data_IF_652440426490
#
_entry.id   IF_652440426490
#
_cell.length_a   1.000
_cell.length_b   1.000
_cell.length_c   1.000
_cell.angle_alpha   90.00
_cell.angle_beta   90.00
_cell.angle_gamma   90.00
#
_symmetry.space_group_name_H-M   'P 1'
#
loop_
_entity.id
_entity.type
_entity.pdbx_description
1 polymer ?
#
# COMPACT_ATOMS: atom_id res chain seq x y z
N UNK A 1 24.42 1.83 -10.11
CA UNK A 1 24.54 1.05 -8.98
C UNK A 1 22.84 1.46 -8.07
N UNK A 2 22.20 0.74 -8.40
CA UNK A 2 20.71 1.23 -7.60
C UNK A 2 20.69 1.86 -6.26
N UNK A 3 20.29 2.90 -5.70
CA UNK A 3 19.84 3.32 -4.62
C UNK A 3 19.70 2.72 -3.46
N UNK A 4 18.99 1.51 -3.71
CA UNK A 4 18.20 1.10 -2.90
C UNK A 4 18.75 -0.39 -2.98
N UNK A 5 18.86 -1.49 -1.89
CA UNK A 5 19.85 -2.59 -1.71
C UNK A 5 18.07 -3.58 -2.09
N UNK A 6 18.68 -3.82 -3.00
CA UNK A 6 17.20 -4.98 -3.27
C UNK A 6 17.50 -6.25 -2.87
N UNK A 7 18.70 -6.74 -2.50
CA UNK A 7 18.61 -7.91 -1.61
C UNK A 7 17.78 -8.79 -0.85
N UNK A 8 17.12 -7.78 0.05
CA UNK A 8 16.35 -7.72 1.21
C UNK A 8 15.03 -8.58 0.96
N UNK A 9 14.54 -8.00 -0.30
CA UNK A 9 13.13 -8.74 -1.04
C UNK A 9 13.72 -10.08 -0.98
N UNK A 10 12.08 -10.91 -0.41
CA UNK A 10 12.67 -12.37 -0.86
C UNK A 10 12.37 -12.97 -1.91
N UNK A 11 12.97 -13.85 -2.83
CA UNK A 11 13.52 -14.19 -3.82
C UNK A 11 13.01 -15.95 -3.61
N UNK A 12 12.28 -16.33 -4.10
CA UNK A 12 11.78 -17.86 -4.36
C UNK A 12 13.18 -19.09 -4.22
N UNK A 13 14.09 -18.81 -4.68
CA UNK A 13 15.51 -19.23 -4.93
C UNK A 13 16.16 -19.30 -3.25
N UNK A 14 15.33 -18.26 -2.54
CA UNK A 14 16.46 -18.20 -1.29
C UNK A 14 16.12 -18.68 -0.35
N UNK A 15 14.71 -19.44 -0.12
CA UNK A 15 14.53 -20.47 0.99
C UNK A 15 14.06 -19.38 2.08
N UNK A 16 13.45 -20.01 3.73
CA UNK A 16 12.72 -19.45 4.60
C UNK A 16 13.50 -17.89 4.73
N UNK A 17 12.28 -16.87 4.70
CA UNK A 17 12.27 -15.48 5.57
C UNK A 17 13.85 -15.29 6.42
N UNK A 18 14.42 -14.41 5.68
CA UNK A 18 16.07 -14.89 6.00
C UNK A 18 16.44 -14.35 7.67
N UNK A 19 17.52 -14.75 7.81
CA UNK A 19 17.68 -14.32 9.63
C UNK A 19 17.86 -12.98 9.42
N UNK A 20 18.70 -12.33 8.71
CA UNK A 20 18.97 -10.64 9.47
C UNK A 20 17.05 -10.28 9.03
N UNK A 21 16.69 -10.25 8.55
CA UNK A 21 15.44 -9.64 8.28
C UNK A 21 14.61 -10.26 10.06
N UNK A 22 14.55 -11.07 10.21
CA UNK A 22 13.85 -11.64 11.72
C UNK A 22 14.23 -10.33 12.85
N UNK A 23 15.15 -9.65 12.43
CA UNK A 23 15.79 -9.11 13.98
C UNK A 23 14.41 -7.17 13.17
N UNK A 24 14.83 -6.96 12.12
CA UNK A 24 14.28 -5.91 11.45
C UNK A 24 12.32 -6.32 11.57
N UNK A 25 11.60 -7.46 11.92
CA UNK A 25 10.43 -7.83 12.29
C UNK A 25 10.30 -7.54 13.99
N UNK A 26 11.33 -8.11 14.32
CA UNK A 26 11.14 -7.71 15.59
C UNK A 26 11.39 -6.85 16.88
N UNK A 27 11.95 -5.65 15.72
CA UNK A 27 11.77 -4.33 16.53
C UNK A 27 10.57 -3.29 15.64
N UNK A 28 10.17 -3.84 14.41
CA UNK A 28 8.99 -2.82 13.74
C UNK A 28 7.79 -3.66 14.38
N UNK A 29 7.36 -5.29 14.94
CA UNK A 29 6.42 -5.62 15.44
C UNK A 29 5.42 -4.95 16.87
N UNK A 30 6.20 -4.73 17.35
CA UNK A 30 5.79 -3.95 18.60
C UNK A 30 5.29 -2.18 18.25
N UNK A 31 5.54 -1.46 17.80
CA UNK A 31 5.21 -0.27 16.95
C UNK A 31 3.53 -0.35 16.86
N UNK A 32 2.72 -1.57 15.93
CA UNK A 32 1.61 -1.99 16.18
C UNK A 32 0.96 -2.46 16.09
N UNK A 33 1.44 -4.25 15.98
CA UNK A 33 1.52 -5.31 16.14
C UNK A 33 0.33 -5.60 14.58
N UNK A 34 0.64 -4.94 13.60
CA UNK A 34 0.38 -5.28 12.32
C UNK A 34 0.56 -6.33 11.84
N UNK A 35 -0.37 -7.39 11.51
CA UNK A 35 0.32 -8.51 10.79
C UNK A 35 0.72 -8.10 9.62
N UNK A 36 0.57 -7.83 8.62
CA UNK A 36 1.67 -7.79 7.08
C UNK A 36 3.55 -7.41 8.17
N UNK A 37 3.99 -7.16 9.57
CA UNK A 37 4.85 -7.15 9.71
C UNK A 37 4.81 -8.38 10.53
N UNK A 38 4.63 -8.98 11.59
CA UNK A 38 4.07 -10.17 11.79
C UNK A 38 4.79 -11.11 10.41
N UNK A 39 4.05 -11.38 9.56
CA UNK A 39 3.98 -12.07 8.50
C UNK A 39 5.23 -11.68 7.33
N UNK A 40 5.95 -10.83 7.58
CA UNK A 40 7.34 -10.48 6.98
C UNK A 40 6.51 -9.51 5.78
N UNK A 41 5.57 -10.03 5.18
CA UNK A 41 5.01 -8.99 4.17
C UNK A 41 5.94 -7.77 3.61
N UNK A 42 6.74 -6.72 4.09
CA UNK A 42 7.33 -6.00 4.04
C UNK A 42 8.43 -6.27 3.35
N UNK A 43 9.12 -7.73 3.38
CA UNK A 43 10.19 -8.15 2.14
C UNK A 43 9.52 -8.93 1.22
N UNK A 44 8.18 -8.80 0.84
CA UNK A 44 7.32 -9.08 -0.19
C UNK A 44 6.78 -8.48 -1.73
N UNK A 45 7.41 -8.26 -2.37
CA UNK A 45 7.44 -7.03 -3.42
C UNK A 45 5.83 -7.04 -3.84
N UNK A 46 4.83 -7.02 -3.04
CA UNK A 46 3.62 -7.23 -3.59
C UNK A 46 2.68 -6.81 -5.20
N UNK A 47 3.54 -5.56 -5.11
CA UNK A 47 2.70 -4.64 -6.67
C UNK A 47 3.97 -5.55 -7.69
N UNK A 48 4.65 -6.22 -7.68
CA UNK A 48 5.77 -6.77 -8.61
C UNK A 48 5.21 -7.78 -9.54
N UNK A 49 4.13 -8.01 -8.83
CA UNK A 49 3.64 -9.39 -9.29
C UNK A 49 2.29 -9.15 -10.30
N UNK A 50 1.87 -7.63 -9.91
CA UNK A 50 0.88 -7.02 -11.27
C UNK A 50 1.13 -7.00 -12.39
N UNK A 51 0.58 -7.52 -13.38
CA UNK A 51 0.06 -7.55 -14.68
C UNK A 51 0.75 -5.99 -14.91
N UNK A 52 -0.10 -5.02 -14.40
CA UNK A 52 0.14 -3.77 -14.60
C UNK A 52 1.56 -3.29 -14.26
N UNK A 53 2.30 -3.68 -13.67
CA UNK A 53 3.50 -3.48 -12.75
C UNK A 53 4.36 -2.83 -13.82
N UNK A 54 4.19 -3.13 -15.35
CA UNK A 54 5.26 -2.78 -15.98
C UNK A 54 4.93 -0.95 -16.12
N UNK A 55 3.33 -1.24 -16.71
CA UNK A 55 2.87 0.27 -16.98
C UNK A 55 2.49 1.57 -16.07
N UNK A 56 2.66 0.51 -14.41
CA UNK A 56 2.79 1.71 -13.07
C UNK A 56 4.54 2.41 -13.28
N UNK A 57 4.91 1.15 -13.34
CA UNK A 57 6.73 1.79 -13.49
C UNK A 57 6.64 2.85 -14.47
N UNK A 58 6.33 2.84 -15.45
CA UNK A 58 6.47 3.27 -16.78
C UNK A 58 6.32 5.03 -17.13
N UNK A 59 4.83 4.70 -16.00
CA UNK A 59 3.84 5.98 -15.79
C UNK A 59 4.99 6.62 -14.56
N UNK A 60 5.45 6.08 -13.69
CA UNK A 60 6.33 6.61 -12.57
C UNK A 60 7.12 7.40 -12.87
N UNK A 61 7.51 6.85 -13.81
CA UNK A 61 9.17 7.64 -14.44
C UNK A 61 9.14 8.90 -15.22
N UNK A 62 8.01 9.15 -15.97
CA UNK A 62 7.66 10.27 -16.38
C UNK A 62 7.91 11.56 -15.64
N UNK A 63 8.21 12.62 -16.06
CA UNK A 63 8.98 13.53 -15.34
C UNK A 63 7.80 14.72 -14.85
N UNK A 64 6.63 14.34 -14.79
CA UNK A 64 5.86 14.96 -14.42
C UNK A 64 4.80 14.18 -13.10
N UNK A 65 5.57 12.82 -13.21
CA UNK A 65 4.47 12.25 -12.09
C UNK A 65 4.65 12.17 -10.63
N UNK A 66 3.79 12.49 -10.18
CA UNK A 66 3.73 12.47 -8.34
C UNK A 66 3.36 11.04 -7.64
N UNK A 67 3.97 10.36 -7.04
CA UNK A 67 3.89 9.14 -6.32
C UNK A 67 3.30 9.32 -4.91
N UNK A 68 2.13 8.86 -4.64
CA UNK A 68 1.44 9.15 -3.27
C UNK A 68 1.81 7.10 -2.67
N UNK A 69 2.08 7.00 -1.20
CA UNK A 69 2.13 5.86 -0.69
C UNK A 69 1.36 5.83 0.75
N UNK A 70 -0.07 5.10 1.11
CA UNK A 70 -0.54 5.49 1.95
C UNK A 70 -0.58 3.98 2.78
N UNK A 71 -0.31 4.08 4.26
CA UNK A 71 0.07 3.46 5.12
C UNK A 71 1.62 2.78 4.49
N UNK A 72 2.61 3.52 4.68
CA UNK A 72 3.35 3.25 3.62
C UNK A 72 4.30 2.18 4.53
N UNK A 73 4.52 1.77 5.90
CA UNK A 73 4.92 0.99 7.00
C UNK A 73 6.47 1.55 7.02
N UNK A 74 7.52 0.56 6.31
CA UNK A 74 8.81 0.31 5.99
C UNK A 74 8.92 0.84 4.43
N UNK A 75 8.07 1.71 3.79
CA UNK A 75 8.22 2.13 2.66
C UNK A 75 8.60 1.24 1.75
N UNK A 76 8.18 0.21 1.84
CA UNK A 76 8.90 -1.34 0.38
C UNK A 76 8.48 -1.02 -0.82
N UNK A 77 7.15 -0.26 -0.92
CA UNK A 77 6.84 -0.15 -2.27
C UNK A 77 6.91 0.77 -3.18
N UNK A 78 7.80 2.03 -2.23
CA UNK A 78 7.99 3.21 -3.08
C UNK A 78 9.67 2.73 -3.46
N UNK A 79 10.11 2.10 -2.47
CA UNK A 79 11.56 1.41 -2.82
C UNK A 79 11.90 0.35 -4.03
N UNK A 80 10.66 -0.74 -4.17
CA UNK A 80 10.46 -1.32 -5.15
C UNK A 80 10.41 -0.30 -6.40
N UNK A 81 9.65 0.59 -6.66
CA UNK A 81 9.83 1.95 -7.64
C UNK A 81 10.81 2.52 -7.86
N UNK A 82 11.93 2.71 -7.25
CA UNK A 82 12.94 3.36 -7.09
C UNK A 82 13.92 2.27 -7.66
N UNK A 83 13.74 0.98 -6.77
CA UNK A 83 14.65 -0.21 -7.40
C UNK A 83 14.50 0.31 -9.23
N UNK A 84 13.41 0.57 -9.65
CA UNK A 84 12.69 0.44 -10.95
C UNK A 84 13.42 1.76 -11.40
N UNK A 85 14.00 2.69 -10.73
CA UNK A 85 14.21 3.85 -11.55
C UNK A 85 13.54 4.79 -11.38
N UNK A 86 12.35 4.86 -10.73
CA UNK A 86 11.55 6.15 -10.21
C UNK A 86 12.39 7.18 -9.51
N UNK A 87 12.17 8.24 -10.06
CA UNK A 87 12.84 9.19 -8.99
C UNK A 87 12.25 9.45 -7.87
N UNK A 88 12.93 9.55 -6.24
CA UNK A 88 12.60 9.17 -5.25
C UNK A 88 12.13 11.15 -4.59
N UNK A 89 12.47 11.50 -4.99
CA UNK A 89 12.02 13.18 -4.74
C UNK A 89 10.67 13.40 -5.26
N UNK A 90 10.16 12.61 -6.04
CA UNK A 90 8.99 12.45 -6.47
C UNK A 90 7.78 11.76 -5.63
N UNK A 91 8.03 11.16 -4.38
CA UNK A 91 7.42 10.14 -3.77
C UNK A 91 7.23 11.07 -2.86
N UNK A 92 5.80 10.68 -2.12
CA UNK A 92 5.03 11.15 -0.89
C UNK A 92 4.88 9.73 -0.06
N UNK A 93 4.75 9.83 1.39
CA UNK A 93 4.80 8.73 2.06
C UNK A 93 4.08 9.24 3.21
N UNK A 94 2.77 8.23 4.02
CA UNK A 94 2.24 9.19 4.75
C UNK A 94 1.79 7.77 5.89
N UNK A 95 2.35 7.64 6.87
CA UNK A 95 2.01 6.65 7.94
C UNK A 95 1.54 7.00 9.46
N UNK A 96 0.98 6.70 10.99
CA UNK A 96 1.27 6.82 11.96
C UNK A 96 2.48 6.90 12.50
N UNK A 97 3.07 5.96 11.87
CA UNK A 97 4.26 5.41 12.82
C UNK A 97 5.66 5.50 12.04
N UNK A 98 5.95 7.26 12.31
CA UNK A 98 7.49 7.33 11.76
C UNK A 98 8.63 6.31 11.89
N UNK A 99 8.64 5.47 13.16
CA UNK A 99 9.62 4.26 13.31
C UNK A 99 9.81 3.33 12.66
N UNK A 100 8.36 3.41 11.57
CA UNK A 100 8.74 2.11 10.47
C UNK A 100 9.47 2.44 9.53
N UNK A 101 9.33 3.62 8.94
CA UNK A 101 10.35 3.85 7.55
C UNK A 101 11.40 4.34 7.86
N UNK A 102 11.69 4.58 8.95
CA UNK A 102 13.11 4.95 9.95
C UNK A 102 13.66 3.52 9.64
N UNK A 103 12.83 2.37 10.06
CA UNK A 103 14.06 0.70 9.73
C UNK A 103 13.88 0.73 8.69
N UNK A 104 12.93 1.54 7.57
CA UNK A 104 13.20 1.49 6.09
C UNK A 104 14.31 1.30 5.67
N UNK A 105 15.01 2.74 5.98
CA UNK A 105 16.06 3.50 5.61
C UNK A 105 17.42 2.33 6.40
N UNK A 106 17.29 1.53 7.15
CA UNK A 106 18.37 0.92 7.94
C UNK A 106 17.84 -0.28 6.75
N UNK A 107 16.89 -1.23 6.78
CA UNK A 107 16.78 -2.41 6.13
C UNK A 107 17.29 -1.81 4.52
N UNK A 108 17.08 -1.36 3.85
CA UNK A 108 17.61 -1.19 2.28
C UNK A 108 18.54 -0.39 2.16
N UNK A 109 19.26 -0.23 3.35
CA UNK A 109 20.73 0.79 2.93
C UNK A 109 20.38 2.29 2.28
N UNK A 110 19.17 2.68 2.39
CA UNK A 110 19.07 4.10 1.61
C UNK A 110 19.00 5.23 2.36
N UNK A 111 19.68 5.42 3.09
CA UNK A 111 20.47 6.42 4.00
C UNK A 111 21.04 7.08 3.45
N UNK A 112 21.14 8.65 4.06
CA UNK A 112 22.33 9.66 3.48
C UNK A 112 22.27 9.73 2.13
N UNK A 113 20.67 10.36 1.57
CA UNK A 113 20.17 10.73 0.75
C UNK A 113 19.97 9.77 -0.79
N UNK A 114 19.91 8.99 -0.86
CA UNK A 114 19.30 8.27 -1.60
C UNK A 114 18.25 7.61 -1.30
N UNK A 115 17.51 7.64 -0.57
CA UNK A 115 15.31 8.01 -0.67
C UNK A 115 15.28 9.45 -0.04
N UNK A 116 15.12 10.14 -1.32
CA UNK A 116 14.20 11.42 -1.08
C UNK A 116 12.94 11.17 -0.94
N UNK A 117 12.49 10.74 -0.96
CA UNK A 117 10.88 10.16 -0.56
C UNK A 117 10.58 11.50 0.86
N UNK A 118 9.52 12.11 0.18
CA UNK A 118 8.97 12.51 1.77
C UNK A 118 8.29 11.73 2.01
N UNK A 119 8.10 11.16 3.56
CA UNK A 119 7.78 10.91 4.71
C UNK A 119 7.02 12.00 5.67
N UNK A 120 5.60 11.77 5.76
CA UNK A 120 4.69 12.81 6.76
C UNK A 120 4.07 11.77 7.94
N UNK A 121 4.27 12.12 8.99
CA UNK A 121 3.51 11.40 9.84
C UNK A 121 2.43 11.72 9.98
N UNK A 122 1.02 11.15 10.03
CA UNK A 122 -0.44 11.36 10.06
C UNK A 122 -0.79 9.95 9.99
N UNK A 123 -2.32 9.85 10.76
CA UNK A 123 -3.64 9.53 10.40
C UNK A 123 -4.08 9.89 9.30
N UNK A 124 -4.07 9.27 8.42
CA UNK A 124 -4.46 9.80 6.89
C UNK A 124 -6.44 9.88 7.11
N UNK A 125 -6.71 9.78 8.07
CA UNK A 125 -8.09 9.50 7.96
C UNK A 125 -8.71 11.22 8.69
N UNK A 126 -7.42 11.36 9.66
CA UNK A 126 -7.83 12.57 10.53
C UNK A 126 -6.90 13.92 9.99
N UNK A 127 -5.80 13.47 9.69
CA UNK A 127 -5.04 14.39 9.12
C UNK A 127 -5.53 15.43 8.13
N UNK A 128 -4.89 16.73 8.55
CA UNK A 128 -5.84 17.89 8.11
C UNK A 128 -4.81 18.06 6.33
N UNK A 129 -5.54 18.33 5.70
CA UNK A 129 -4.97 18.28 4.36
C UNK A 129 -4.04 19.42 4.21
N UNK A 130 -3.55 20.73 4.56
CA UNK A 130 -2.71 21.34 5.04
C UNK A 130 -1.19 20.60 4.96
N UNK A 131 -1.41 19.24 5.70
CA UNK A 131 0.10 18.14 5.20
C UNK A 131 0.03 17.98 3.72
N UNK A 132 -0.91 17.78 3.53
CA UNK A 132 -1.08 17.11 2.10
C UNK A 132 -0.96 17.97 0.73
N UNK A 133 -1.13 19.47 1.19
CA UNK A 133 -1.47 20.70 0.29
C UNK A 133 -0.08 20.47 -1.29
N UNK A 134 1.01 19.92 -0.80
CA UNK A 134 1.77 19.52 -1.82
C UNK A 134 1.53 18.73 -2.78
N UNK A 135 0.39 18.12 -2.70
CA UNK A 135 0.27 16.69 -3.31
C UNK A 135 -1.49 16.83 -4.01
N UNK A 136 -1.71 17.71 -3.14
CA UNK A 136 -3.47 18.10 -3.44
C UNK A 136 -3.46 18.44 -5.21
N UNK A 137 -4.56 17.50 -5.63
CA UNK A 137 -4.92 17.30 -7.06
C UNK A 137 -4.00 17.19 -7.69
N UNK A 138 -3.01 16.66 -7.62
CA UNK A 138 -1.67 16.18 -8.49
C UNK A 138 -1.18 15.05 -8.31
N UNK A 139 -1.58 14.27 -7.58
CA UNK A 139 -1.09 12.42 -8.00
C UNK A 139 -1.15 11.96 -8.85
N UNK A 140 -0.23 11.37 -9.33
CA UNK A 140 -0.79 10.79 -10.57
C UNK A 140 -0.43 8.83 -10.09
N UNK A 141 0.11 8.45 -9.06
CA UNK A 141 0.03 7.21 -8.50
C UNK A 141 -0.15 6.86 -6.72
N UNK A 142 -1.07 6.27 -6.76
CA UNK A 142 -1.54 6.22 -5.45
C UNK A 142 -1.78 5.09 -4.61
N UNK A 143 -0.92 4.59 -4.32
CA UNK A 143 -0.13 3.08 -3.65
C UNK A 143 -1.27 3.10 -2.27
N UNK A 144 -2.15 1.84 -2.03
CA UNK A 144 -2.71 1.55 -0.92
C UNK A 144 -2.58 0.22 -0.31
N UNK A 145 -1.06 -0.32 -0.40
CA UNK A 145 -1.22 -1.43 -0.12
C UNK A 145 -1.78 -1.92 1.19
N UNK A 146 -2.00 -2.91 1.59
CA UNK A 146 -2.55 -3.60 3.02
C UNK A 146 -3.26 -2.28 3.51
N UNK A 147 -3.70 -1.54 3.16
CA UNK A 147 -4.03 -0.10 3.62
C UNK A 147 -6.10 0.06 4.17
N UNK A 148 -6.76 -0.06 2.80
CA UNK A 148 -8.05 0.39 3.52
C UNK A 148 -8.53 -0.42 4.26
N UNK A 149 -8.65 -2.06 4.03
CA UNK A 149 -9.50 -2.66 5.23
C UNK A 149 -9.00 -2.35 6.68
N UNK A 150 -7.98 -1.70 7.05
CA UNK A 150 -7.80 -1.34 8.47
C UNK A 150 -9.15 -0.40 9.01
N UNK A 151 -9.73 0.00 7.94
CA UNK A 151 -11.21 0.73 8.41
C UNK A 151 -12.47 -0.01 8.41
N UNK A 152 -13.34 0.59 9.14
CA UNK A 152 -14.71 -0.08 9.02
C UNK A 152 -14.62 0.62 7.27
N UNK A 153 -16.55 0.04 7.02
CA UNK A 153 -16.54 0.39 6.05
C UNK A 153 -16.99 2.07 5.80
N UNK A 154 -17.38 2.77 6.24
CA UNK A 154 -17.54 4.15 5.98
C UNK A 154 -16.42 4.92 6.31
N UNK A 155 -15.34 4.58 7.13
CA UNK A 155 -13.93 5.10 6.72
C UNK A 155 -13.04 4.90 5.78
N UNK A 156 -13.55 3.66 4.69
CA UNK A 156 -12.90 3.32 3.54
C UNK A 156 -13.54 3.89 2.43
N UNK A 157 -15.03 5.09 2.84
CA UNK A 157 -15.63 6.07 2.29
C UNK A 157 -14.95 6.96 2.21
N UNK A 158 -14.38 7.43 3.06
CA UNK A 158 -13.16 8.64 3.54
C UNK A 158 -12.67 8.45 3.19
N UNK A 159 -11.46 7.75 3.22
CA UNK A 159 -10.13 7.71 2.70
C UNK A 159 -10.41 7.17 1.10
N UNK A 160 -11.17 7.17 0.70
CA UNK A 160 -11.48 7.16 -0.98
C UNK A 160 -11.81 8.14 -1.61
N UNK A 161 -12.75 9.18 -1.11
CA UNK A 161 -12.76 10.61 -0.92
C UNK A 161 -11.72 11.30 -1.19
N UNK A 162 -10.91 10.99 0.15
CA UNK A 162 -9.63 12.10 0.10
C UNK A 162 -8.51 11.69 -1.14
N UNK A 163 -8.18 10.27 -1.00
CA UNK A 163 -7.83 9.80 -2.49
C UNK A 163 -8.38 10.46 -3.69
N UNK A 164 -9.73 10.57 -3.91
CA UNK A 164 -10.18 11.45 -5.08
C UNK A 164 -9.76 12.82 -5.08
N UNK A 165 -10.00 13.57 -3.89
CA UNK A 165 -9.55 14.77 -3.61
C UNK A 165 -8.18 15.35 -4.16
N UNK A 166 -7.12 13.98 -3.47
CA UNK A 166 -5.46 14.34 -4.05
C UNK A 166 -5.30 13.97 -5.08
N UNK A 167 -6.36 13.48 -6.26
CA UNK A 167 -6.39 12.77 -7.81
C UNK A 167 -6.48 13.95 -8.63
N UNK A 168 -5.98 13.95 -9.92
CA UNK A 168 -5.72 14.37 -11.43
C UNK A 168 -6.84 13.06 -12.02
N UNK A 169 -7.14 13.98 -13.54
CA UNK A 169 -7.57 13.03 -14.74
C UNK A 169 -6.19 12.18 -14.90
N UNK A 170 -6.34 10.89 -15.00
CA UNK A 170 -5.54 10.01 -15.43
C UNK A 170 -4.56 9.32 -14.12
N UNK A 171 -5.12 9.67 -13.21
CA UNK A 171 -4.61 9.30 -11.45
C UNK A 171 -4.89 7.54 -11.60
N UNK A 172 -3.93 7.64 -10.91
CA UNK A 172 -3.82 5.56 -10.75
C UNK A 172 -3.99 5.39 -9.66
N UNK A 173 -4.64 5.00 -8.64
CA UNK A 173 -4.94 4.03 -7.24
C UNK A 173 -4.76 2.53 -7.32
N UNK A 174 -3.62 2.10 -7.28
CA UNK A 174 -2.82 0.42 -7.15
C UNK A 174 -3.05 0.20 -5.52
N UNK A 175 -3.43 -1.10 -5.62
CA UNK A 175 -3.17 -2.02 -4.25
C UNK A 175 -3.68 -3.30 -3.83
N UNK A 176 -3.36 -3.66 -3.08
CA UNK A 176 -3.32 -5.38 -2.71
C UNK A 176 -4.07 -5.22 -0.70
N UNK A 177 -4.74 -5.96 -0.43
CA UNK A 177 -5.61 -6.29 0.59
C UNK A 177 -6.06 -7.26 1.07
N UNK A 178 -5.81 -7.72 2.43
CA UNK A 178 -7.17 -8.92 2.87
C UNK A 178 -8.79 -8.55 2.58
N UNK A 179 -9.43 -9.38 2.08
CA UNK A 179 -10.64 -9.80 1.70
C UNK A 179 -10.89 -10.52 2.53
N UNK A 180 -12.27 -11.23 2.16
CA UNK A 180 -13.43 -11.56 3.06
C UNK A 180 -14.35 -12.70 1.81
N UNK A 181 -14.55 -13.74 1.68
CA UNK A 181 -15.40 -14.14 0.43
C UNK A 181 -16.86 -13.72 0.66
N UNK A 182 -17.46 -13.19 2.02
CA UNK A 182 -18.31 -12.30 2.23
C UNK A 182 -18.54 -11.26 3.33
N UNK A 183 -18.28 -9.89 2.51
CA UNK A 183 -17.89 -8.45 3.59
C UNK A 183 -18.21 -8.66 4.57
N UNK A 184 -17.39 -8.70 5.89
CA UNK A 184 -17.68 -8.48 6.81
C UNK A 184 -16.79 -7.32 7.78
N UNK A 185 -17.60 -7.10 9.03
CA UNK A 185 -16.66 -6.19 9.64
C UNK A 185 -16.43 -7.16 11.09
N UNK A 186 -15.17 -6.73 11.27
CA UNK A 186 -14.35 -6.97 12.86
C UNK A 186 -14.11 -5.79 13.69
N UNK A 187 -15.05 -6.16 14.68
CA UNK A 187 -14.80 -5.09 16.35
C UNK A 187 -13.62 -5.88 16.99
N UNK A 188 -12.75 -4.70 16.93
CA UNK A 188 -11.19 -5.04 18.19
C UNK A 188 -11.31 -3.86 18.86
N UNK A 189 -10.62 -4.25 20.17
CA UNK A 189 -10.37 -2.90 21.04
C UNK A 189 -9.69 -1.90 20.51
N UNK A 190 -8.92 -2.06 19.47
CA UNK A 190 -7.76 -1.47 18.86
C UNK A 190 -8.67 -0.60 17.50
N UNK A 191 -9.75 -0.70 16.92
CA UNK A 191 -10.15 -0.59 16.30
C UNK A 191 -11.28 -1.60 15.09
N UNK A 192 -12.19 -0.77 14.02
CA UNK A 192 -12.84 -1.39 13.38
C UNK A 192 -12.04 -1.73 11.64
N UNK A 193 -12.34 -2.96 11.60
CA UNK A 193 -11.57 -3.30 10.42
C UNK A 193 -12.81 -4.15 9.31
N UNK A 194 -12.78 -3.59 8.23
CA UNK A 194 -14.00 -3.87 7.25
C UNK A 194 -13.45 -4.79 6.01
N UNK A 195 -13.37 -6.10 6.10
CA UNK A 195 -12.94 -6.82 4.88
C UNK A 195 -14.03 -6.80 4.11
N UNK A 196 -13.57 -6.26 2.61
CA UNK A 196 -14.51 -6.13 1.48
C UNK A 196 -14.13 -7.96 0.60
N UNK A 197 -15.43 -8.54 -0.12
CA UNK A 197 -15.11 -9.18 -1.73
C UNK A 197 -14.49 -7.55 -3.02
N UNK A 198 -14.86 -8.49 -3.96
CA UNK A 198 -14.58 -7.83 -5.19
C UNK A 198 -16.05 -6.99 -5.52
N UNK A 199 -17.42 -7.37 -5.03
CA UNK A 199 -18.50 -6.97 -5.50
C UNK A 199 -18.62 -5.96 -4.32
N UNK A 200 -18.13 -6.34 -3.31
CA UNK A 200 -18.57 -4.79 -2.36
C UNK A 200 -17.83 -3.87 -2.64
N UNK A 201 -16.19 -3.95 -3.00
CA UNK A 201 -15.73 -3.21 -3.02
C UNK A 201 -15.91 -2.47 -4.26
N UNK A 202 -16.24 -2.85 -5.58
CA UNK A 202 -16.44 -2.14 -6.41
C UNK A 202 -18.11 -1.56 -6.65
N UNK A 203 -19.06 -1.87 -5.75
CA UNK A 203 -20.31 -1.24 -4.75
C UNK A 203 -19.18 0.12 -4.17
N UNK A 204 -18.38 -0.16 -3.40
CA UNK A 204 -18.40 0.41 -2.17
C UNK A 204 -17.48 1.94 -3.69
N UNK A 205 -17.04 1.93 -4.50
CA UNK A 205 -16.56 2.91 -5.18
C UNK A 205 -17.23 3.40 -6.16
N UNK A 206 -18.35 2.65 -6.43
CA UNK A 206 -19.89 3.01 -7.45
C UNK A 206 -20.54 4.61 -6.26
N UNK A 207 -20.45 4.45 -5.04
CA UNK A 207 -21.15 5.25 -4.46
C UNK A 207 -19.85 6.67 -4.44
N UNK A 208 -18.48 6.39 -4.45
CA UNK A 208 -17.82 7.26 -4.05
C UNK A 208 -17.66 8.32 -5.60
N UNK A 209 -17.81 7.29 -6.73
CA UNK A 209 -18.25 8.45 -8.05
C UNK A 209 -19.11 8.98 -7.95
N UNK A 210 -20.00 8.64 -7.52
CA UNK A 210 -21.59 9.83 -7.33
C UNK A 210 -20.91 10.78 -6.64
N UNK A 211 -20.68 10.51 -4.86
CA UNK A 211 -20.61 11.47 -4.22
C UNK A 211 -19.34 12.66 -4.38
N UNK A 212 -18.56 12.11 -5.10
CA UNK A 212 -17.25 12.93 -5.94
C UNK A 212 -17.30 13.36 -7.20
N UNK A 213 -18.76 13.26 -7.80
CA UNK A 213 -18.47 13.52 -9.59
C UNK A 213 -17.58 13.40 -10.48
N UNK A 214 -17.20 12.22 -9.72
CA UNK A 214 -15.77 11.40 -10.86
C UNK A 214 -16.02 10.10 -11.28
N UNK A 215 -15.55 10.06 -12.56
CA UNK A 215 -15.49 8.55 -12.69
C UNK A 215 -14.22 8.01 -13.13
N UNK A 216 -14.27 6.81 -12.92
CA UNK A 216 -12.96 6.38 -12.65
C UNK A 216 -13.43 4.11 -13.06
N UNK A 217 -11.98 4.25 -14.16
CA UNK A 217 -12.51 2.61 -14.54
C UNK A 217 -11.76 1.39 -13.43
N UNK A 218 -12.09 0.43 -12.91
CA UNK A 218 -12.33 -0.44 -11.93
C UNK A 218 -11.81 -1.81 -12.23
N UNK A 219 -10.03 -1.94 -11.99
CA UNK A 219 -10.04 -3.14 -12.24
C UNK A 219 -9.81 -3.79 -10.54
N UNK A 220 -10.95 -5.05 -10.71
CA UNK A 220 -10.49 -5.62 -8.93
C UNK A 220 -10.46 -7.07 -9.19
N UNK A 221 -9.65 -7.56 -8.77
CA UNK A 221 -9.56 -9.46 -8.65
C UNK A 221 -9.45 -9.73 -7.30
N UNK A 222 -10.13 -11.04 -7.02
CA UNK A 222 -10.13 -11.58 -6.25
C UNK A 222 -8.76 -12.56 -6.23
N UNK A 223 -8.17 -13.01 -5.32
CA UNK A 223 -6.70 -13.84 -5.54
C UNK A 223 -6.86 -14.48 -4.42
N UNK A 224 -5.32 -15.84 -4.43
CA UNK A 224 -5.11 -16.41 -2.90
C UNK A 224 -3.93 -15.23 -2.76
N UNK A 225 -4.11 -15.19 -1.35
CA UNK A 225 -2.97 -15.26 -0.49
C UNK A 225 -1.44 -15.90 -1.02
N UNK A 226 -1.75 -16.64 -1.47
CA UNK A 226 -0.24 -17.36 -2.24
C UNK A 226 0.50 -16.45 -3.23
N UNK A 227 -0.60 -15.84 -3.94
CA UNK A 227 -0.28 -15.49 -5.33
C UNK A 227 0.67 -14.07 -4.67
N UNK A 228 0.85 -13.63 -3.44
CA UNK A 228 1.35 -12.62 -2.78
C UNK A 228 2.86 -13.31 -2.11
N UNK A 229 3.13 -14.55 -2.89
CA UNK A 229 4.44 -15.66 -1.89
C UNK A 229 3.87 -15.35 -0.41
N UNK A 230 3.02 -15.57 0.11
CA UNK A 230 2.58 -15.89 1.04
C UNK A 230 2.65 -17.70 1.16
N UNK A 231 3.09 -18.16 2.71
CA UNK A 231 2.87 -19.53 2.74
C UNK A 231 1.64 -19.88 4.00
N UNK A 232 1.57 -21.20 3.80
CA UNK A 232 0.30 -21.39 4.59
C UNK A 232 0.31 -21.34 5.82
N UNK A 233 1.68 -21.42 6.89
CA UNK A 233 1.43 -20.98 8.11
C UNK A 233 1.35 -19.53 8.36
N UNK A 234 1.75 -19.02 6.73
CA UNK A 234 1.54 -17.17 7.41
C UNK A 234 0.14 -16.91 7.72
N UNK A 235 -1.00 -17.74 7.10
CA UNK A 235 -2.27 -16.85 7.19
C UNK A 235 -3.22 -18.51 7.95
N UNK A 236 -2.60 -19.50 8.40
CA UNK A 236 -3.27 -20.00 9.40
C UNK A 236 -4.16 -20.00 10.33
N UNK A 237 -3.56 -18.72 11.10
CA UNK A 237 -4.25 -18.25 12.22
C UNK A 237 -5.67 -17.27 11.33
N UNK A 238 -5.82 -17.00 10.54
CA UNK A 238 -6.79 -16.63 9.96
C UNK A 238 -7.96 -17.16 9.25
N UNK A 239 -9.38 -16.58 9.47
CA UNK A 239 -10.73 -17.21 8.94
C UNK A 239 -10.37 -18.37 7.66
N UNK A 240 -11.05 -18.94 7.56
CA UNK A 240 -10.95 -20.19 6.10
C UNK A 240 -11.93 -19.57 5.02
N UNK A 241 -12.28 -18.16 5.47
CA UNK A 241 -13.37 -17.48 4.29
C UNK A 241 -12.36 -16.37 3.74
N UNK A 242 -11.26 -16.63 4.58
CA UNK A 242 -10.20 -15.44 3.65
C UNK A 242 -9.90 -15.33 2.30
N UNK A 243 -9.39 -13.85 1.42
CA UNK A 243 -9.35 -14.11 0.07
C UNK A 243 -8.21 -12.43 0.06
N UNK A 244 -7.46 -12.38 -1.18
CA UNK A 244 -6.50 -11.08 -1.27
C UNK A 244 -8.02 -10.88 -2.46
N UNK A 245 -7.99 -9.53 -1.84
CA UNK A 245 -8.33 -8.29 -3.31
C UNK A 245 -6.91 -7.34 -3.74
N UNK A 246 -6.72 -7.94 -5.18
CA UNK A 246 -6.44 -6.68 -5.86
C UNK A 246 -6.73 -5.76 -6.65
N UNK A 247 -6.64 -4.06 -7.21
CA UNK A 247 -6.86 -3.61 -7.30
C UNK A 247 -6.20 -2.30 -8.44
N UNK A 248 -6.42 -2.21 -9.52
CA UNK A 248 -6.01 -1.30 -10.16
C UNK A 248 -6.94 -0.26 -10.51
N UNK A 249 -6.86 1.66 -10.00
CA UNK A 249 -8.21 1.86 -10.18
C UNK A 249 -7.73 3.14 -10.97
N UNK A 250 -8.28 3.80 -12.43
CA UNK A 250 -7.85 4.77 -12.42
C UNK A 250 -9.05 6.15 -13.34
N UNK A 251 -8.51 6.93 -12.79
CA UNK A 251 -9.33 8.73 -13.01
C UNK A 251 -9.76 8.33 -14.56
N UNK A 252 -10.88 8.39 -14.74
CA UNK A 252 -10.94 8.83 -16.76
C UNK A 252 -11.88 10.01 -16.31
N UNK A 253 -12.64 11.13 -15.80
CA UNK A 253 -13.07 12.10 -15.60
C UNK A 253 -13.18 12.51 -13.86
#
# INVERSE_FOLDING_TARGET
>A
MSAIDTSVWYKSDYGTRLKPSSQFRDRAWPLGGYPCIGMWMFLLPGLAGFREFSALVERARQSDSTILDLGCGLGQDLRLLAAHGVPTERMVAVDVEPRLWELGYELFKDGGGRMQAKFIQGDFHTMTDEQLAPVQGKVDLVIAAQFLHLFSYEGQLVACKRIVALSKLGTTVVGFQQGHVRPVEYRRPWGVTFYQNRESFVKMWGAVQEETRTVWDLEVREVSLLDWGMQEEDFAWMSENRIGIEFVISRVS
#
